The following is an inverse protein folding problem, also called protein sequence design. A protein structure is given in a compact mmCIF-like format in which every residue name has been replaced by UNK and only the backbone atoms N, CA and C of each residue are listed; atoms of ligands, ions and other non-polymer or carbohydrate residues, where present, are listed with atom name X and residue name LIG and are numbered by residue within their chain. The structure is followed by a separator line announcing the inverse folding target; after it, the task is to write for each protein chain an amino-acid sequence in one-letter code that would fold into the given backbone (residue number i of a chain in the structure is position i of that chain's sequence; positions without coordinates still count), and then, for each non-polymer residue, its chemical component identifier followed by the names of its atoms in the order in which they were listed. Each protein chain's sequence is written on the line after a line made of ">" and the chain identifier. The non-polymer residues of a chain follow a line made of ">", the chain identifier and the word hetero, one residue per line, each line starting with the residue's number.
data_IF_892088504033
#
_entry.id   IF_892088504033
#
_cell.length_a   1.000
_cell.length_b   1.000
_cell.length_c   1.000
_cell.angle_alpha   90.00
_cell.angle_beta   90.00
_cell.angle_gamma   90.00
#
_symmetry.space_group_name_H-M   'P 1'
#
loop_
_entity.id
_entity.type
_entity.pdbx_description
1 polymer ?
#
# COMPACT_ATOMS: atom_id res chain seq x y z
N UNK A 1 -7.61 14.21 -9.56
CA UNK A 1 -8.35 12.93 -8.64
C UNK A 1 -8.87 13.81 -7.89
N UNK A 2 -10.01 14.07 -7.66
CA UNK A 2 -11.15 14.64 -6.71
C UNK A 2 -11.56 13.56 -5.52
N UNK A 3 -11.08 13.91 -4.39
CA UNK A 3 -11.35 13.33 -3.28
C UNK A 3 -13.04 12.00 -3.64
N UNK A 4 -12.75 11.25 -2.58
CA UNK A 4 -13.98 10.62 -1.97
C UNK A 4 -15.16 10.85 -1.64
N UNK A 5 -16.48 10.86 -2.01
CA UNK A 5 -17.38 11.43 -1.42
C UNK A 5 -17.75 11.06 -0.23
N UNK A 6 -19.47 11.13 0.12
CA UNK A 6 -19.33 10.45 1.78
C UNK A 6 -19.51 8.72 1.47
N UNK A 7 -20.27 8.46 0.36
CA UNK A 7 -20.98 7.20 -0.05
C UNK A 7 -19.38 6.47 -0.28
N UNK A 8 -18.72 7.28 -1.28
CA UNK A 8 -16.82 6.41 -1.35
C UNK A 8 -16.49 6.33 -0.02
N UNK A 9 -16.43 6.76 0.78
CA UNK A 9 -15.88 6.79 2.28
C UNK A 9 -16.80 5.37 3.01
N UNK A 10 -18.40 5.89 3.06
CA UNK A 10 -18.90 4.56 3.74
C UNK A 10 -18.54 3.39 2.97
N UNK A 11 -18.41 3.16 1.73
CA UNK A 11 -18.24 1.96 0.84
C UNK A 11 -16.97 1.30 1.55
N UNK A 12 -15.87 2.47 1.51
CA UNK A 12 -14.22 1.77 2.52
C UNK A 12 -14.77 1.54 3.60
N UNK A 13 -15.11 2.32 4.45
CA UNK A 13 -15.28 1.65 6.07
C UNK A 13 -16.34 0.33 6.26
N UNK A 14 -17.35 0.15 4.77
CA UNK A 14 -17.97 -1.16 4.66
C UNK A 14 -16.97 -1.92 4.39
N UNK A 15 -15.78 -2.51 3.90
CA UNK A 15 -15.22 -3.25 3.63
C UNK A 15 -14.20 -3.67 4.53
N UNK A 16 -13.60 -2.28 5.22
CA UNK A 16 -12.61 -2.18 6.81
C UNK A 16 -12.96 -3.12 7.90
N UNK A 17 -14.50 -2.71 7.90
CA UNK A 17 -15.15 -4.02 8.94
C UNK A 17 -14.98 -5.34 8.79
N UNK A 18 -14.39 -6.04 7.61
CA UNK A 18 -14.18 -7.28 7.76
C UNK A 18 -12.46 -7.78 7.68
N UNK A 19 -11.78 -6.99 6.99
CA UNK A 19 -10.39 -6.84 7.36
C UNK A 19 -9.50 -7.23 8.39
N UNK A 20 -8.18 -8.09 8.03
CA UNK A 20 -7.59 -8.43 9.39
C UNK A 20 -6.52 -8.05 9.12
N UNK A 21 -5.28 -7.57 10.17
CA UNK A 21 -3.98 -8.03 10.15
C UNK A 21 -3.68 -9.16 9.58
N UNK A 22 -2.94 -9.33 8.26
CA UNK A 22 -2.31 -10.87 7.99
C UNK A 22 -3.46 -11.43 6.53
N UNK A 23 -4.96 -10.18 6.80
CA UNK A 23 -5.55 -10.38 4.96
C UNK A 23 -4.37 -9.99 3.71
N UNK A 24 -5.02 -11.02 3.16
CA UNK A 24 -3.75 -10.84 1.20
C UNK A 24 -4.57 -10.65 0.75
N UNK A 25 -4.22 -9.52 -0.01
CA UNK A 25 -5.07 -9.34 -1.51
C UNK A 25 -4.00 -9.63 -2.98
N UNK A 26 -4.64 -10.77 -3.49
CA UNK A 26 -3.42 -11.22 -4.12
C UNK A 26 -4.11 -11.44 -5.98
N UNK A 27 -2.76 -10.72 -6.26
CA UNK A 27 -2.96 -10.38 -7.95
C UNK A 27 -2.03 -8.98 -8.40
N UNK A 28 -1.84 -8.92 -9.65
CA UNK A 28 -0.89 -7.50 -9.69
C UNK A 28 -1.30 -6.50 -9.20
N UNK A 29 -0.60 -5.28 -8.67
CA UNK A 29 -0.42 -4.03 -8.33
C UNK A 29 0.41 -3.19 -8.46
N UNK A 30 -0.34 -1.98 -8.61
CA UNK A 30 0.80 -1.37 -8.87
C UNK A 30 1.00 -0.45 -7.46
N UNK A 31 2.48 -0.60 -6.93
CA UNK A 31 2.81 -0.34 -5.23
C UNK A 31 3.92 0.99 -5.43
N UNK A 32 3.94 2.20 -4.92
CA UNK A 32 4.40 3.53 -5.05
C UNK A 32 5.11 3.52 -3.31
N UNK A 33 6.40 3.26 -3.64
CA UNK A 33 7.76 3.61 -2.30
C UNK A 33 8.71 4.62 -2.58
N UNK A 34 8.93 5.51 -1.67
CA UNK A 34 9.96 6.47 -0.99
C UNK A 34 11.51 5.44 -1.76
N UNK A 35 12.38 6.42 -1.90
CA UNK A 35 13.65 5.51 -2.24
C UNK A 35 14.51 7.24 -1.46
N UNK A 36 15.73 6.54 -1.89
CA UNK A 36 17.12 7.68 -1.34
C UNK A 36 17.87 7.56 -2.42
N UNK A 37 17.46 8.66 -3.46
CA UNK A 37 18.35 9.08 -4.33
C UNK A 37 20.01 8.78 -4.50
N UNK A 38 20.49 8.96 -3.46
CA UNK A 38 22.18 8.61 -3.10
C UNK A 38 22.13 7.22 -2.63
N UNK A 39 21.63 6.27 -2.54
CA UNK A 39 21.65 5.13 -1.55
C UNK A 39 20.13 4.21 -1.96
N UNK A 40 19.70 3.55 -3.45
CA UNK A 40 18.62 2.87 -4.27
C UNK A 40 19.06 1.51 -3.11
N UNK A 41 17.79 0.92 -2.68
CA UNK A 41 18.18 -0.64 -2.36
C UNK A 41 17.45 -1.38 -3.45
N UNK A 42 16.49 -0.83 -4.44
CA UNK A 42 16.18 -1.55 -4.94
C UNK A 42 16.53 -1.61 -6.77
N UNK A 43 16.38 -1.97 -7.87
CA UNK A 43 16.40 -1.82 -8.82
C UNK A 43 15.53 -0.94 -9.68
N UNK A 44 14.26 -0.68 -9.32
CA UNK A 44 13.21 0.50 -9.87
C UNK A 44 13.82 1.67 -8.79
N UNK A 45 14.23 1.91 -7.73
CA UNK A 45 14.53 2.55 -6.97
C UNK A 45 16.14 3.22 -7.62
N UNK A 46 16.87 2.74 -8.10
CA UNK A 46 18.14 2.98 -8.89
C UNK A 46 17.92 3.58 -10.13
N UNK A 47 16.54 3.26 -11.14
CA UNK A 47 16.51 3.75 -11.75
C UNK A 47 15.32 5.15 -11.79
N UNK A 48 14.47 5.28 -10.40
CA UNK A 48 14.02 6.94 -9.95
C UNK A 48 15.19 7.68 -9.83
N UNK A 49 15.94 7.14 -9.20
CA UNK A 49 17.12 7.95 -8.92
C UNK A 49 18.18 8.60 -10.10
N UNK A 50 18.20 7.79 -11.38
CA UNK A 50 18.89 8.57 -12.46
C UNK A 50 17.82 9.63 -12.76
N UNK A 51 16.95 9.92 -12.70
CA UNK A 51 15.46 10.97 -13.13
C UNK A 51 15.95 11.75 -11.50
N UNK A 52 16.14 11.71 -11.05
CA UNK A 52 16.37 12.75 -9.43
C UNK A 52 15.53 12.81 -8.73
N UNK A 53 14.36 11.51 -8.61
CA UNK A 53 13.75 11.61 -8.12
C UNK A 53 13.75 10.52 -6.46
N UNK A 54 12.73 10.75 -5.83
CA UNK A 54 13.14 10.50 -4.12
C UNK A 54 11.70 9.06 -4.36
N UNK A 55 11.18 8.93 -5.41
CA UNK A 55 9.76 7.72 -5.12
C UNK A 55 9.90 7.05 -6.71
N UNK A 56 9.54 5.62 -6.32
CA UNK A 56 9.40 4.86 -7.11
C UNK A 56 8.90 4.09 -7.51
N UNK A 57 8.10 3.25 -8.16
CA UNK A 57 6.89 2.28 -8.49
C UNK A 57 7.51 1.06 -9.30
N UNK A 58 6.68 -0.17 -8.42
CA UNK A 58 7.22 -1.34 -8.72
C UNK A 58 5.91 -2.40 -9.44
N UNK A 59 5.85 -3.20 -9.72
CA UNK A 59 4.42 -4.20 -10.04
C UNK A 59 4.77 -4.86 -9.00
N UNK A 60 3.66 -5.27 -8.00
CA UNK A 60 4.42 -6.59 -7.17
C UNK A 60 2.75 -7.06 -7.15
N UNK A 61 2.95 -8.34 -6.70
CA UNK A 61 2.21 -9.74 -6.82
C UNK A 61 0.97 -9.39 -5.71
N UNK A 62 0.74 -8.81 -4.95
CA UNK A 62 0.01 -8.26 -4.07
C UNK A 62 -0.03 -7.87 -3.06
N UNK A 63 -0.53 -7.74 -2.06
CA UNK A 63 -0.13 -7.18 -0.82
C UNK A 63 -0.82 -8.16 0.82
N UNK A 64 -0.11 -7.55 1.75
CA UNK A 64 -0.50 -7.96 2.96
C UNK A 64 -0.78 -7.03 3.64
N UNK A 65 -1.89 -6.90 4.75
CA UNK A 65 -2.32 -5.77 5.42
C UNK A 65 -1.30 -6.15 6.86
N UNK A 66 -0.44 -5.13 7.13
CA UNK A 66 0.44 -5.07 7.93
C UNK A 66 -0.50 -5.08 9.27
N UNK A 67 -1.09 -3.69 9.25
CA UNK A 67 -1.44 -3.65 10.85
C UNK A 67 -2.64 -3.12 10.39
N UNK A 68 -3.63 -3.81 11.04
CA UNK A 68 -5.32 -2.95 11.43
C UNK A 68 -5.46 -3.63 12.60
N UNK A 69 -4.81 -2.51 13.83
CA UNK A 69 -5.64 -3.08 15.22
C UNK A 69 -7.06 -3.61 15.59
N UNK A 70 -7.10 -4.39 15.85
CA UNK A 70 -8.30 -5.47 15.61
C UNK A 70 -8.90 -4.65 16.57
N UNK A 71 -8.52 -3.34 17.57
CA UNK A 71 -9.68 -3.07 18.81
C UNK A 71 -10.30 -1.62 18.28
N UNK A 72 -9.91 -1.22 16.94
CA UNK A 72 -9.85 -0.05 16.55
C UNK A 72 -10.19 0.30 14.97
N UNK A 73 -11.42 -0.54 14.18
CA UNK A 73 -11.74 0.75 13.08
C UNK A 73 -11.82 1.65 13.06
N UNK A 74 -10.96 2.08 12.34
CA UNK A 74 -10.99 4.16 12.17
C UNK A 74 -11.35 4.08 10.52
N UNK A 75 -12.52 5.29 10.77
CA UNK A 75 -13.14 5.51 9.82
C UNK A 75 -12.58 6.33 8.47
N UNK A 76 -12.13 5.97 7.54
CA UNK A 76 -11.41 6.70 6.23
C UNK A 76 -11.61 8.07 5.83
N UNK A 77 -12.11 9.17 6.44
CA UNK A 77 -12.70 10.52 6.88
C UNK A 77 -11.70 10.42 7.25
N UNK A 78 -11.31 9.87 8.71
CA UNK A 78 -10.09 10.45 9.83
C UNK A 78 -8.65 9.81 9.78
N UNK A 79 -8.26 8.51 9.03
CA UNK A 79 -6.99 7.89 8.48
C UNK A 79 -7.80 6.96 6.89
N UNK A 80 -7.24 7.87 5.85
CA UNK A 80 -8.13 7.71 4.31
C UNK A 80 -6.52 6.51 4.35
N UNK A 81 -5.93 5.68 4.67
CA UNK A 81 -5.15 5.05 4.22
C UNK A 81 -4.53 3.54 5.47
N UNK A 82 -4.62 2.41 4.37
CA UNK A 82 -3.62 1.14 5.10
C UNK A 82 -2.96 0.90 4.95
N UNK A 83 -2.10 0.51 6.07
CA UNK A 83 -0.81 0.10 6.21
C UNK A 83 -0.83 -1.31 5.73
N UNK A 84 -0.24 -2.22 4.63
CA UNK A 84 0.81 -2.81 3.70
C UNK A 84 1.90 -3.06 3.86
N UNK A 85 2.28 -4.00 3.10
CA UNK A 85 3.40 -4.67 2.62
C UNK A 85 3.02 -5.68 1.29
N UNK A 86 3.86 -5.67 0.54
CA UNK A 86 4.16 -6.00 -0.70
C UNK A 86 4.42 -7.61 -0.66
N UNK A 87 3.29 -8.31 -1.20
CA UNK A 87 3.80 -10.05 -0.71
C UNK A 87 5.33 -10.38 -1.98
N UNK A 88 6.00 -11.41 -1.18
CA UNK A 88 7.01 -11.58 -1.71
C UNK A 88 6.93 -13.18 -2.29
N UNK A 89 7.30 -13.67 -3.47
CA UNK A 89 7.73 -15.23 -3.51
C UNK A 89 8.72 -15.38 -2.91
N UNK A 90 8.89 -16.43 -2.44
CA UNK A 90 9.96 -17.72 -1.73
C UNK A 90 10.16 -18.94 -2.23
N UNK A 91 10.89 -19.25 -2.34
CA UNK A 91 11.55 -20.78 -2.62
C UNK A 91 11.05 -21.41 -1.24
N UNK A 92 11.10 -23.09 -1.77
CA UNK A 92 11.10 -23.76 -0.32
C UNK A 92 12.33 -24.13 -0.04
#
# INVERSE_FOLDING_TARGET
>A
MEPLDADGCARVDAALRSWRQGDCVVGEQWFVFRTDPERPLTPDGASAATEGVDTAESKVFGFMVLTQTCDLVRKSSERPFVEVCPLVEVDE
#
